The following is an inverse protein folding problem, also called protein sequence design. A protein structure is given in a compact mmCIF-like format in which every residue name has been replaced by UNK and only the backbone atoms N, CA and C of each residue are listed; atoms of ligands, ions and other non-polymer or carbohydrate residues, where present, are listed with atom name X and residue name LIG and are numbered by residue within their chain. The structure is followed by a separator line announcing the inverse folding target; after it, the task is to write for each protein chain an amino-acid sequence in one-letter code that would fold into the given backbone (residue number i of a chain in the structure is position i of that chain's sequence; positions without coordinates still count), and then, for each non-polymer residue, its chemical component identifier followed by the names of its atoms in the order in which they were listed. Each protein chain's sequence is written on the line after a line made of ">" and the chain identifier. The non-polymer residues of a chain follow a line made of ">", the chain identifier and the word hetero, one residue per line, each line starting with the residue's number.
data_IF_655688176161
#
_entry.id   IF_655688176161
#
_cell.length_a   1.000
_cell.length_b   1.000
_cell.length_c   1.000
_cell.angle_alpha   90.00
_cell.angle_beta   90.00
_cell.angle_gamma   90.00
#
_symmetry.space_group_name_H-M   'P 1'
#
loop_
_entity.id
_entity.type
_entity.pdbx_description
1 polymer ?
#
# COMPACT_ATOMS: atom_id res chain seq x y z
N UNK A 1 15.02 -2.66 -22.85
CA UNK A 1 14.62 -1.79 -21.74
C UNK A 1 13.16 -2.19 -21.35
N UNK A 2 12.87 -3.76 -20.34
CA UNK A 2 12.24 -4.39 -19.97
C UNK A 2 11.15 -3.77 -19.39
N UNK A 3 9.93 -2.68 -19.97
CA UNK A 3 9.04 -1.89 -18.79
C UNK A 3 8.60 -2.60 -17.72
N UNK A 4 8.71 -2.13 -16.92
CA UNK A 4 8.57 -2.75 -15.38
C UNK A 4 7.39 -2.98 -15.06
N UNK A 5 6.93 -5.07 -15.21
CA UNK A 5 5.32 -5.00 -15.22
C UNK A 5 4.53 -4.53 -14.41
N UNK A 6 3.81 -4.38 -14.31
CA UNK A 6 2.78 -3.91 -13.24
C UNK A 6 2.27 -4.92 -12.53
N UNK A 7 2.55 -4.74 -11.22
CA UNK A 7 2.07 -5.97 -9.70
C UNK A 7 0.71 -6.13 -10.04
N UNK A 8 0.39 -7.40 -10.00
CA UNK A 8 -0.79 -8.24 -9.78
C UNK A 8 -1.25 -8.83 -8.80
N UNK A 9 -2.00 -8.39 -8.25
CA UNK A 9 -3.12 -8.97 -6.68
C UNK A 9 -3.95 -9.16 -6.50
N UNK A 10 -4.73 -10.79 -6.75
CA UNK A 10 -5.94 -10.53 -6.83
C UNK A 10 -6.82 -10.12 -5.39
N UNK A 11 -7.69 -9.53 -5.23
CA UNK A 11 -8.69 -9.53 -4.33
C UNK A 11 -8.84 -10.47 -2.70
N UNK A 12 -8.65 -10.65 -1.73
CA UNK A 12 -8.58 -11.86 -0.90
C UNK A 12 -10.42 -11.47 -0.43
N UNK A 13 -10.51 -12.90 -0.29
CA UNK A 13 -12.32 -12.68 0.05
C UNK A 13 -12.02 -12.38 1.61
N UNK A 14 -12.79 -12.02 2.04
CA UNK A 14 -12.93 -11.07 3.89
C UNK A 14 -12.33 -12.19 4.66
N UNK A 15 -12.89 -13.55 4.41
CA UNK A 15 -12.21 -14.81 5.49
C UNK A 15 -10.31 -15.13 5.35
N UNK A 16 -10.14 -15.23 4.00
CA UNK A 16 -8.59 -15.51 4.19
C UNK A 16 -7.97 -14.11 4.34
N UNK A 17 -8.36 -12.64 4.20
CA UNK A 17 -7.60 -11.43 4.49
C UNK A 17 -7.15 -11.79 6.11
N UNK A 18 -8.21 -12.27 7.21
CA UNK A 18 -7.59 -12.31 8.26
C UNK A 18 -6.36 -13.17 8.85
N UNK A 19 -6.15 -14.41 7.67
CA UNK A 19 -5.35 -15.03 8.38
C UNK A 19 -4.30 -14.36 7.34
N UNK A 20 -4.16 -14.04 6.18
CA UNK A 20 -2.79 -12.78 5.87
C UNK A 20 -2.72 -11.72 6.55
N UNK A 21 -3.28 -11.06 7.05
CA UNK A 21 -3.25 -10.28 7.76
C UNK A 21 -2.73 -10.92 9.26
N UNK A 22 -2.66 -12.11 9.64
CA UNK A 22 -1.88 -12.98 10.80
C UNK A 22 -0.64 -12.71 10.10
N UNK A 23 -0.28 -13.49 8.93
CA UNK A 23 1.10 -13.72 8.39
C UNK A 23 1.57 -13.01 8.32
N UNK A 24 0.98 -11.20 8.16
CA UNK A 24 1.79 -9.70 8.23
C UNK A 24 2.28 -9.68 9.54
N UNK A 25 2.00 -10.19 10.34
CA UNK A 25 2.04 -9.62 11.87
C UNK A 25 3.27 -9.86 12.19
N UNK A 26 4.08 -10.94 11.68
CA UNK A 26 5.62 -10.87 12.56
C UNK A 26 6.48 -9.59 11.98
N UNK A 27 5.85 -8.89 11.23
CA UNK A 27 6.49 -7.80 10.20
C UNK A 27 6.93 -7.95 9.35
N UNK A 28 6.82 -7.35 8.29
CA UNK A 28 7.34 -7.24 6.96
C UNK A 28 8.47 -6.42 6.78
N UNK A 29 9.29 -6.89 5.58
CA UNK A 29 10.46 -5.70 5.50
C UNK A 29 9.68 -5.29 4.22
N UNK A 30 10.03 -3.70 4.42
CA UNK A 30 10.00 -2.78 2.68
C UNK A 30 11.17 -2.88 1.95
N UNK A 31 10.67 -2.64 1.02
CA UNK A 31 12.03 -2.16 -0.32
C UNK A 31 13.38 -1.81 0.08
N UNK A 32 13.61 -1.18 1.60
CA UNK A 32 14.87 -0.66 1.68
C UNK A 32 15.32 -1.40 2.68
N UNK A 33 14.83 -2.73 3.14
CA UNK A 33 15.30 -3.75 4.06
C UNK A 33 14.99 -3.53 5.82
N UNK A 34 13.81 -2.23 5.59
CA UNK A 34 13.35 -1.85 6.90
C UNK A 34 12.55 -2.84 7.57
N UNK A 35 12.08 -3.17 8.80
CA UNK A 35 11.11 -3.98 9.47
C UNK A 35 10.48 -2.79 9.45
N UNK A 36 8.94 -3.43 8.89
CA UNK A 36 7.54 -2.87 9.64
C UNK A 36 6.18 -3.45 10.47
N UNK A 37 5.91 -3.12 11.20
CA UNK A 37 5.80 -3.98 12.68
C UNK A 37 3.83 -3.36 12.41
N UNK A 38 2.99 -4.30 12.47
CA UNK A 38 2.16 -3.98 12.67
C UNK A 38 1.35 -4.45 14.21
N UNK A 39 0.08 -3.95 14.52
CA UNK A 39 0.03 -3.64 15.34
C UNK A 39 -1.79 -4.27 15.23
N UNK A 40 -2.28 -4.61 16.59
CA UNK A 40 -3.81 -5.04 16.78
C UNK A 40 -4.95 -4.05 16.31
N UNK A 41 -4.19 -2.68 17.30
CA UNK A 41 -5.13 -1.37 16.84
C UNK A 41 -5.32 -1.16 15.47
N UNK A 42 -4.20 -1.72 14.39
CA UNK A 42 -3.57 -1.55 13.03
C UNK A 42 -5.03 -2.58 12.37
N UNK A 43 -5.41 -3.64 12.98
CA UNK A 43 -6.33 -4.53 12.35
C UNK A 43 -7.86 -3.85 12.66
N UNK A 44 -8.06 -3.43 13.73
CA UNK A 44 -9.19 -2.75 14.20
C UNK A 44 -9.80 -1.45 13.87
N UNK A 45 -9.28 -0.96 13.16
CA UNK A 45 -9.09 0.12 11.66
C UNK A 45 -9.46 -0.50 10.59
N UNK A 46 -9.05 -1.56 10.40
CA UNK A 46 -9.49 -2.60 9.26
C UNK A 46 -11.28 -2.72 9.12
N UNK A 47 -11.61 -3.36 10.44
CA UNK A 47 -12.60 -4.21 10.45
C UNK A 47 -13.77 -2.91 10.29
N UNK A 48 -13.39 -1.82 11.16
CA UNK A 48 -14.51 -0.41 10.22
C UNK A 48 -14.57 -0.29 9.35
N UNK A 49 -14.18 -0.72 7.94
CA UNK A 49 -14.18 -0.91 6.44
C UNK A 49 -14.22 -2.08 5.80
N UNK A 50 -15.48 -2.80 5.41
CA UNK A 50 -15.14 -4.37 4.84
C UNK A 50 -14.61 -4.33 3.64
N UNK A 51 -14.85 -3.10 3.02
CA UNK A 51 -13.93 -3.14 1.79
C UNK A 51 -11.89 -3.35 1.85
N UNK A 52 -11.83 -2.63 2.82
CA UNK A 52 -10.36 -2.86 3.26
C UNK A 52 -9.31 -3.64 3.69
N UNK A 53 -9.95 -4.93 4.38
CA UNK A 53 -10.13 -6.23 4.13
C UNK A 53 -10.04 -7.35 3.31
N UNK A 54 -9.89 -6.98 2.58
CA UNK A 54 -10.04 -7.41 0.96
C UNK A 54 -8.98 -7.08 0.35
N UNK A 55 -8.23 -5.96 0.71
CA UNK A 55 -7.06 -5.52 -0.27
C UNK A 55 -5.73 -5.58 0.57
N UNK A 56 -5.63 -6.68 1.28
CA UNK A 56 -4.50 -6.70 2.64
C UNK A 56 -3.31 -7.87 1.63
N UNK A 57 -3.57 -8.35 0.98
CA UNK A 57 -2.63 -8.82 -0.06
C UNK A 57 -2.14 -7.72 -0.70
N UNK A 58 -2.53 -6.37 -0.79
CA UNK A 58 -1.54 -5.16 -1.81
C UNK A 58 -0.91 -4.43 -1.06
N UNK A 59 -0.74 -4.58 0.25
CA UNK A 59 -0.20 -4.00 1.58
C UNK A 59 1.51 -4.14 1.67
N UNK A 60 1.09 -6.15 1.14
CA UNK A 60 2.77 -6.12 1.10
C UNK A 60 3.32 -5.78 0.15
N UNK A 61 2.67 -5.75 -1.07
CA UNK A 61 3.09 -5.59 -2.72
C UNK A 61 3.90 -4.06 -2.65
N UNK A 62 2.10 -3.42 -1.70
CA UNK A 62 3.08 -2.12 -1.69
C UNK A 62 4.37 -1.67 -0.86
N UNK A 63 4.70 -2.53 -0.17
CA UNK A 63 6.12 -2.31 0.25
C UNK A 63 7.26 -2.86 0.55
N UNK A 64 7.16 -3.85 -0.45
CA UNK A 64 8.30 -4.20 -1.10
C UNK A 64 8.69 -3.74 -2.05
N UNK A 65 7.51 -3.71 -2.98
CA UNK A 65 7.62 -3.34 -4.78
C UNK A 65 6.73 -1.73 -4.84
N UNK A 66 6.78 -0.83 -3.72
CA UNK A 66 6.49 0.57 -4.13
C UNK A 66 6.93 1.47 -5.80
N UNK A 67 6.10 1.72 -6.00
CA UNK A 67 6.22 3.08 -7.54
C UNK A 67 7.00 4.19 -6.87
N UNK A 68 6.60 4.69 -5.52
CA UNK A 68 7.75 5.57 -5.53
C UNK A 68 7.11 5.43 -3.69
N UNK A 69 8.39 6.10 -2.84
CA UNK A 69 7.83 6.32 -1.68
C UNK A 69 8.23 8.52 -1.23
N UNK A 70 7.02 8.65 -0.78
CA UNK A 70 7.32 9.91 -0.73
C UNK A 70 6.89 10.35 1.33
N UNK A 71 7.64 11.76 1.49
CA UNK A 71 7.44 12.38 2.80
C UNK A 71 6.13 12.79 2.31
N UNK A 72 4.66 12.53 3.32
CA UNK A 72 3.96 13.09 3.35
C UNK A 72 3.68 14.80 4.20
N UNK A 73 3.22 15.64 3.27
CA UNK A 73 3.36 17.31 4.03
C UNK A 73 2.56 17.19 5.07
N UNK A 74 2.82 16.51 6.21
CA UNK A 74 2.36 16.74 7.74
C UNK A 74 3.39 16.80 8.47
N UNK A 75 4.00 18.17 8.57
CA UNK A 75 4.92 18.81 9.82
C UNK A 75 4.93 18.20 11.37
N UNK A 76 3.42 17.61 11.60
CA UNK A 76 3.11 17.61 12.62
C UNK A 76 3.40 15.92 13.42
N UNK A 77 3.88 15.31 12.48
CA UNK A 77 3.77 13.72 12.17
C UNK A 77 5.34 13.77 11.52
N UNK A 78 6.60 13.39 12.30
CA UNK A 78 7.52 13.15 11.54
C UNK A 78 8.00 12.15 11.87
N UNK A 79 8.89 11.76 10.64
CA UNK A 79 8.90 10.33 9.39
C UNK A 79 7.32 9.40 8.98
N UNK A 80 6.45 10.70 8.71
CA UNK A 80 5.54 10.23 8.16
C UNK A 80 5.81 10.00 6.44
N UNK A 81 5.65 8.55 5.98
CA UNK A 81 6.38 7.96 4.46
C UNK A 81 4.63 7.43 4.24
N UNK A 82 4.70 7.81 2.84
CA UNK A 82 3.97 7.11 2.02
C UNK A 82 4.44 6.32 1.15
N UNK A 83 3.68 5.11 0.85
CA UNK A 83 4.42 3.84 0.39
C UNK A 83 3.28 3.81 -0.88
N UNK A 84 3.46 4.41 -2.21
CA UNK A 84 2.15 4.19 -3.23
C UNK A 84 2.71 3.31 -4.41
N UNK A 85 1.89 2.40 -4.69
CA UNK A 85 2.01 1.20 -5.81
C UNK A 85 0.57 1.50 -6.32
N UNK A 86 0.88 0.86 -7.94
CA UNK A 86 0.01 1.09 -8.61
C UNK A 86 -0.56 -0.74 -8.63
N UNK A 87 -1.95 -1.10 -8.28
CA UNK A 87 -1.66 -2.32 -8.33
C UNK A 87 -2.81 -2.99 -9.07
N UNK A 88 -3.25 -4.11 -10.08
CA UNK A 88 -4.06 -4.45 -10.51
C UNK A 88 -4.97 -5.56 -10.27
N UNK A 89 -6.51 -6.36 -10.24
CA UNK A 89 -6.50 -7.11 -9.63
C UNK A 89 -6.15 -8.54 -10.61
N UNK A 90 -6.00 -8.36 -12.16
CA UNK A 90 -6.29 -9.18 -13.23
C UNK A 90 -5.28 -8.73 -14.34
N UNK A 91 -4.57 -9.66 -14.78
CA UNK A 91 -3.79 -9.37 -16.32
C UNK A 91 -4.88 -9.35 -17.19
N UNK A 92 -6.11 -10.05 -16.98
CA UNK A 92 -6.60 -9.81 -18.59
C UNK A 92 -7.69 -8.95 -18.76
N UNK A 93 -7.70 -7.80 -17.40
CA UNK A 93 -8.46 -6.79 -17.69
C UNK A 93 -7.34 -5.26 -17.42
N UNK A 94 -6.70 -5.62 -19.07
CA UNK A 94 -5.49 -4.45 -19.50
C UNK A 94 -6.42 -2.56 -19.69
N UNK A 95 -7.79 -3.01 -19.58
CA UNK A 95 -8.80 -2.04 -19.77
C UNK A 95 -8.99 -1.31 -17.73
N UNK A 96 -9.08 -2.43 -17.06
CA UNK A 96 -9.36 -1.82 -15.95
C UNK A 96 -8.45 -0.72 -15.29
N UNK A 97 -9.06 -0.17 -14.02
CA UNK A 97 -8.73 0.79 -13.19
C UNK A 97 -7.58 0.78 -12.61
N UNK A 98 -6.42 1.14 -11.96
CA UNK A 98 -5.68 0.35 -11.78
C UNK A 98 -5.91 0.91 -10.32
N UNK A 99 -5.73 0.08 -8.95
CA UNK A 99 -5.91 0.96 -7.49
C UNK A 99 -4.58 1.62 -7.24
N UNK A 100 -4.37 2.99 -7.18
CA UNK A 100 -3.53 3.54 -5.99
C UNK A 100 -3.60 3.05 -4.46
N UNK A 101 -2.33 1.86 -4.02
CA UNK A 101 -2.93 1.74 -3.02
C UNK A 101 -1.52 2.49 -2.40
N UNK A 102 -2.16 3.34 -1.16
CA UNK A 102 -1.13 4.52 -0.15
C UNK A 102 -0.98 3.30 1.16
N UNK A 103 0.24 3.18 1.36
CA UNK A 103 0.41 2.59 3.25
C UNK A 103 1.41 3.68 3.69
N UNK A 104 0.65 4.34 4.68
CA UNK A 104 1.60 5.05 5.74
C UNK A 104 2.47 4.24 6.81
N UNK A 105 3.43 4.97 6.91
CA UNK A 105 4.54 3.98 7.47
C UNK A 105 4.72 4.82 8.77
N UNK A 106 5.02 4.94 9.98
CA UNK A 106 6.26 5.47 10.50
C UNK A 106 7.07 4.07 11.34
N UNK A 107 6.66 4.04 12.56
CA UNK A 107 7.51 2.53 13.15
C UNK A 107 6.32 1.24 13.04
N UNK A 108 5.43 1.38 12.73
CA UNK A 108 4.19 0.72 12.58
C UNK A 108 3.39 1.23 11.73
N UNK A 109 2.59 0.31 10.57
CA UNK A 109 1.62 0.85 9.78
C UNK A 109 0.64 1.44 10.67
N UNK A 110 -0.04 2.77 9.98
CA UNK A 110 -0.91 3.77 11.03
C UNK A 110 -2.07 3.32 9.71
N UNK A 111 -2.35 3.60 8.62
CA UNK A 111 -3.38 3.14 7.96
C UNK A 111 -2.86 2.83 6.41
N UNK A 112 -3.83 2.47 5.72
CA UNK A 112 -3.39 2.03 4.23
C UNK A 112 -5.05 2.52 3.45
N UNK A 113 -5.10 2.40 2.31
CA UNK A 113 -6.41 3.02 1.20
C UNK A 113 -5.84 2.48 0.57
N UNK A 114 -6.94 2.09 -0.51
CA UNK A 114 -6.81 1.50 -1.84
C UNK A 114 -8.19 1.98 -2.64
N UNK A 115 -7.96 2.98 -3.39
CA UNK A 115 -8.77 3.72 -4.55
C UNK A 115 -8.35 3.39 -6.41
N UNK A 116 -9.62 3.82 -6.73
CA UNK A 116 -9.47 3.76 -8.14
C UNK A 116 -8.97 5.17 -8.35
N UNK A 117 -8.47 5.24 -9.01
CA UNK A 117 -7.40 6.84 -8.76
C UNK A 117 -8.29 7.80 -10.04
N UNK A 118 -9.48 8.87 -9.39
CA UNK A 118 -9.12 9.71 -10.20
C UNK A 118 -8.02 11.15 -10.06
N UNK A 119 -8.15 11.57 -11.42
CA UNK A 119 -7.00 12.89 -11.38
C UNK A 119 -6.43 13.39 -10.24
N UNK A 120 -8.03 14.04 -9.63
CA UNK A 120 -7.73 14.88 -7.99
C UNK A 120 -6.96 13.65 -6.88
N UNK A 121 -7.68 12.43 -6.69
CA UNK A 121 -7.24 11.76 -5.70
C UNK A 121 -5.50 11.38 -5.94
N UNK A 122 -5.61 11.44 -7.12
CA UNK A 122 -3.74 10.83 -7.70
C UNK A 122 -2.66 12.21 -7.17
N UNK A 123 -3.61 13.15 -7.39
CA UNK A 123 -2.63 14.45 -7.40
C UNK A 123 -2.33 14.98 -5.91
N UNK A 124 -3.36 14.76 -4.88
CA UNK A 124 -3.66 14.32 -3.50
C UNK A 124 -2.59 13.29 -2.66
N UNK A 125 -2.72 12.23 -2.93
CA UNK A 125 -2.47 11.29 -3.11
C UNK A 125 -0.71 11.43 -3.10
N UNK A 126 -0.42 11.93 -4.01
CA UNK A 126 1.43 11.88 -4.64
C UNK A 126 1.93 13.60 -3.94
N UNK A 127 0.67 14.23 -3.36
CA UNK A 127 1.13 15.14 -2.52
C UNK A 127 3.20 14.84 -1.67
N UNK A 128 3.46 15.92 -1.63
CA UNK A 128 4.50 15.91 -0.51
C UNK A 128 5.98 15.67 -1.39
N UNK A 129 6.90 15.40 -0.20
CA UNK A 129 8.14 15.53 -1.15
C UNK A 129 8.86 13.69 -1.45
N UNK A 130 9.54 13.93 -2.90
CA UNK A 130 10.15 11.98 -2.70
C UNK A 130 10.84 12.13 -2.66
N UNK A 131 11.06 10.99 -2.00
CA UNK A 131 12.09 10.24 -0.78
C UNK A 131 12.90 9.30 -1.93
N UNK A 132 12.04 8.30 -2.49
CA UNK A 132 12.66 7.42 -3.49
C UNK A 132 11.78 6.46 -4.32
N UNK A 133 12.55 6.17 -5.53
CA UNK A 133 11.96 5.78 -6.97
C UNK A 133 12.42 4.75 -7.36
N UNK A 134 12.40 3.31 -7.85
CA UNK A 134 12.95 2.49 -8.48
C UNK A 134 13.72 3.23 -9.52
N UNK A 135 15.36 2.66 -9.69
CA UNK A 135 16.07 3.01 -10.63
C UNK A 135 15.51 2.48 -11.77
N UNK A 136 15.03 2.82 -13.04
CA UNK A 136 14.82 2.33 -14.34
C UNK A 136 15.85 1.48 -14.88
#
# INVERSE_FOLDING_TARGET
>A
MAKKRKSIVPLTPVQEAFERYSELMPAITDVRGERVEFDLGSYDHLLRYEGRIQYIGWIKETLENPDEIRQHFDKRLPFREIYINTIYVSLDDPTGTPFLVVVDRRIVLNFWTAFVPDAGHLRKARRGKLLWKPKN
#
